data_IF_374133731041
#
_entry.id   IF_374133731041
#
_cell.length_a   1.000
_cell.length_b   1.000
_cell.length_c   1.000
_cell.angle_alpha   90.00
_cell.angle_beta   90.00
_cell.angle_gamma   90.00
#
_symmetry.space_group_name_H-M   'P 1'
#
loop_
_entity.id
_entity.type
_entity.pdbx_description
1 polymer ?
#
# COMPACT_ATOMS: atom_id res chain seq x y z
N UNK A 1 -22.11 -14.43 -14.19
CA UNK A 1 -20.15 -13.75 -14.36
C UNK A 1 -19.79 -15.49 -13.65
N UNK A 2 -18.72 -15.22 -14.66
CA UNK A 2 -17.75 -16.66 -14.13
C UNK A 2 -16.87 -15.84 -13.36
N UNK A 3 -16.49 -15.82 -11.77
CA UNK A 3 -15.43 -15.73 -10.90
C UNK A 3 -14.31 -16.26 -11.40
N UNK A 4 -13.27 -15.37 -12.14
CA UNK A 4 -11.79 -15.83 -12.34
C UNK A 4 -11.38 -15.21 -11.24
N UNK A 5 -10.47 -16.28 -10.72
CA UNK A 5 -9.61 -16.30 -9.36
C UNK A 5 -8.26 -15.52 -9.83
N UNK A 6 -7.72 -15.03 -9.08
CA UNK A 6 -5.90 -14.86 -9.39
C UNK A 6 -5.01 -15.00 -8.53
N UNK A 7 -4.41 -15.63 -9.02
CA UNK A 7 -2.97 -16.73 -7.61
C UNK A 7 -1.79 -15.04 -7.62
N UNK A 8 -1.49 -14.99 -6.82
CA UNK A 8 -0.64 -14.26 -6.18
C UNK A 8 0.33 -14.45 -5.35
N UNK A 9 1.64 -14.99 -5.81
CA UNK A 9 2.59 -15.72 -5.15
C UNK A 9 4.21 -14.71 -4.80
N UNK A 10 4.72 -15.04 -3.76
CA UNK A 10 5.94 -14.47 -3.06
C UNK A 10 6.75 -15.23 -2.46
N UNK A 11 7.75 -15.06 -1.61
CA UNK A 11 8.38 -16.12 -1.34
C UNK A 11 8.37 -17.13 -0.28
N UNK A 12 7.20 -16.51 0.34
CA UNK A 12 6.30 -16.73 1.94
C UNK A 12 5.25 -17.33 1.72
N UNK A 13 4.40 -16.39 0.52
CA UNK A 13 3.21 -16.10 0.04
C UNK A 13 2.29 -15.48 0.95
N UNK A 14 2.92 -14.30 1.97
CA UNK A 14 2.61 -13.98 3.10
C UNK A 14 2.40 -12.29 3.10
N UNK A 15 3.78 -11.59 2.84
CA UNK A 15 4.58 -10.57 3.01
C UNK A 15 4.05 -9.88 1.56
N UNK A 16 4.76 -9.63 0.54
CA UNK A 16 5.09 -9.32 -0.96
C UNK A 16 3.53 -9.57 -1.68
N UNK A 17 2.98 -10.64 -1.73
CA UNK A 17 2.11 -11.47 -1.98
C UNK A 17 0.67 -10.51 -1.10
N UNK A 18 0.73 -10.14 0.46
CA UNK A 18 0.01 -9.78 0.65
C UNK A 18 -0.38 -8.21 0.59
N UNK A 19 0.62 -7.52 0.53
CA UNK A 19 1.34 -6.26 0.16
C UNK A 19 0.17 -5.92 -1.32
N UNK A 20 0.55 -6.37 -2.53
CA UNK A 20 0.18 -6.48 -3.88
C UNK A 20 -1.41 -6.82 -3.80
N UNK A 21 -2.13 -7.38 -2.75
CA UNK A 21 -3.36 -7.43 -2.64
C UNK A 21 -3.87 -6.27 -2.13
N UNK A 22 -3.57 -5.86 -0.83
CA UNK A 22 -3.72 -4.72 -0.15
C UNK A 22 -3.97 -3.44 -0.99
N UNK A 23 -2.98 -3.27 -2.20
CA UNK A 23 -2.60 -2.32 -2.45
C UNK A 23 -4.03 -2.25 -3.79
N UNK A 24 -4.02 -3.50 -4.22
CA UNK A 24 -5.10 -3.33 -4.90
C UNK A 24 -6.90 -3.23 -4.90
N UNK A 25 -6.75 -3.76 -3.34
CA UNK A 25 -7.99 -3.62 -2.89
C UNK A 25 -8.20 -1.83 -2.42
N UNK A 26 -7.35 -1.01 -2.61
CA UNK A 26 -7.01 -0.01 -1.74
C UNK A 26 -7.31 1.04 -3.18
N UNK A 27 -6.80 0.74 -4.24
CA UNK A 27 -6.74 1.01 -5.37
C UNK A 27 -8.59 1.43 -5.91
N UNK A 28 -8.88 -0.35 -5.69
CA UNK A 28 -10.44 -0.22 -5.93
C UNK A 28 -11.14 0.28 -5.22
N UNK A 29 -11.01 0.54 -3.63
CA UNK A 29 -11.59 2.10 -2.91
C UNK A 29 -11.44 3.57 -3.76
N UNK A 30 -10.19 3.71 -4.01
CA UNK A 30 -10.01 5.01 -4.77
C UNK A 30 -10.41 5.15 -5.97
N UNK A 31 -10.95 3.88 -7.21
CA UNK A 31 -11.67 4.47 -8.46
C UNK A 31 -12.89 4.54 -8.23
N UNK A 32 -13.51 3.81 -7.22
CA UNK A 32 -14.62 4.34 -6.44
C UNK A 32 -15.33 5.27 -6.13
N UNK A 33 -14.14 6.01 -5.76
CA UNK A 33 -14.09 7.69 -4.98
C UNK A 33 -14.24 7.51 -3.98
N UNK A 34 -13.60 6.51 -2.68
CA UNK A 34 -13.95 6.03 -1.79
C UNK A 34 -12.45 6.10 -0.85
N UNK A 35 -12.61 6.33 0.54
CA UNK A 35 -11.16 6.79 1.32
C UNK A 35 -10.86 4.80 1.37
N UNK A 36 -10.02 4.73 1.07
CA UNK A 36 -8.93 3.34 1.74
C UNK A 36 -8.69 3.38 2.79
N UNK A 37 -9.31 2.44 3.37
CA UNK A 37 -9.11 2.22 5.02
C UNK A 37 -8.30 1.31 5.37
N UNK A 38 -6.99 1.26 5.19
CA UNK A 38 -5.90 0.91 4.95
C UNK A 38 -5.60 0.14 6.23
N UNK A 39 -5.64 -0.05 7.39
CA UNK A 39 -5.69 -0.60 8.59
C UNK A 39 -6.59 -1.90 8.44
N UNK A 40 -8.46 -1.55 8.22
CA UNK A 40 -8.91 -2.29 8.02
C UNK A 40 -8.56 -3.22 7.14
N UNK A 41 -8.03 -3.20 4.99
CA UNK A 41 -7.69 -3.86 3.95
C UNK A 41 -7.20 -5.16 4.61
N UNK A 42 -5.50 -4.17 5.08
CA UNK A 42 -4.61 -5.36 6.25
C UNK A 42 -4.93 -6.06 7.07
N UNK A 43 -5.81 -5.59 7.80
CA UNK A 43 -6.30 -6.71 9.14
C UNK A 43 -7.74 -7.64 8.05
N UNK A 44 -7.96 -7.42 7.09
CA UNK A 44 -8.96 -8.13 6.64
C UNK A 44 -8.33 -9.30 5.53
N UNK A 45 -7.31 -8.97 5.34
CA UNK A 45 -6.30 -9.68 4.63
C UNK A 45 -5.78 -10.72 5.50
N UNK A 46 -5.02 -10.39 6.67
CA UNK A 46 -4.48 -10.90 7.61
C UNK A 46 -5.59 -12.05 8.98
N UNK A 47 -6.94 -11.75 8.35
CA UNK A 47 -7.57 -12.90 9.37
C UNK A 47 -7.79 -13.99 8.48
N UNK A 48 -7.54 -13.95 7.08
CA UNK A 48 -7.21 -15.22 6.16
C UNK A 48 -5.68 -15.62 5.83
N UNK A 49 -4.72 -15.05 5.53
CA UNK A 49 -3.44 -15.25 5.66
C UNK A 49 -2.83 -14.62 6.47
N UNK A 50 -1.94 -14.92 7.60
CA UNK A 50 -1.22 -14.86 8.73
C UNK A 50 -0.05 -13.68 8.06
N UNK A 51 0.63 -12.84 8.66
CA UNK A 51 1.43 -12.14 8.11
C UNK A 51 1.76 -11.33 7.16
N UNK A 52 -0.02 -11.69 6.54
CA UNK A 52 -0.09 -10.20 4.89
C UNK A 52 0.63 -9.10 5.24
N UNK A 53 1.90 -8.68 4.60
CA UNK A 53 2.10 -7.18 4.87
C UNK A 53 3.65 -7.49 5.93
N UNK A 54 4.53 -7.89 5.85
CA UNK A 54 4.79 -8.79 6.93
C UNK A 54 6.04 -7.49 7.49
N UNK A 55 6.34 -6.48 6.61
CA UNK A 55 6.95 -5.35 7.61
C UNK A 55 6.83 -4.23 7.33
N UNK A 56 6.88 -3.10 8.42
CA UNK A 56 6.32 -1.80 8.37
C UNK A 56 7.38 -0.94 6.96
N UNK A 57 8.15 -1.39 6.70
CA UNK A 57 8.32 -1.01 4.95
C UNK A 57 7.58 -1.15 4.03
N UNK A 58 6.99 -2.88 4.30
CA UNK A 58 5.65 -2.79 2.97
C UNK A 58 4.60 -2.18 3.39
N UNK A 59 3.92 -1.64 5.01
CA UNK A 59 2.79 -1.16 5.12
C UNK A 59 3.11 0.40 4.91
N UNK A 60 3.94 0.89 4.86
CA UNK A 60 4.83 2.35 4.88
C UNK A 60 4.61 2.47 3.21
N UNK A 61 4.84 1.72 2.24
CA UNK A 61 5.12 1.22 1.07
C UNK A 61 3.50 1.43 0.40
N UNK A 62 2.72 0.94 1.18
CA UNK A 62 1.26 1.12 0.62
C UNK A 62 0.67 3.00 0.41
N UNK A 63 0.63 3.21 1.59
CA UNK A 63 0.88 4.75 1.46
C UNK A 63 1.35 5.67 0.59
N UNK A 64 2.43 5.36 0.15
CA UNK A 64 3.70 5.92 -0.86
C UNK A 64 3.01 5.53 -2.49
N UNK A 65 2.75 4.43 -2.49
CA UNK A 65 1.85 3.98 -3.49
C UNK A 65 0.54 5.08 -4.08
N UNK A 66 -0.41 4.71 -3.08
CA UNK A 66 -1.18 5.40 -2.82
C UNK A 66 -1.49 7.25 -3.28
N UNK A 67 -0.17 7.45 -2.80
CA UNK A 67 -0.14 8.77 -2.59
C UNK A 67 0.47 8.97 -4.49
N UNK A 68 1.28 8.43 -4.55
CA UNK A 68 1.86 8.69 -6.39
C UNK A 68 0.27 7.82 -7.32
N UNK A 69 -0.09 7.25 -6.75
CA UNK A 69 -1.52 6.78 -7.69
C UNK A 69 -2.58 8.22 -7.81
N UNK A 70 -2.42 8.54 -6.58
CA UNK A 70 -3.53 10.28 -6.66
C UNK A 70 -2.87 11.35 -7.45
N UNK A 71 -1.44 11.79 -6.91
CA UNK A 71 -0.85 12.76 -7.72
C UNK A 71 -0.89 12.43 -9.38
N UNK A 72 -1.33 11.28 -9.34
CA UNK A 72 -1.12 10.76 -11.44
C UNK A 72 -2.15 11.24 -11.92
N UNK A 73 -3.48 11.18 -11.33
CA UNK A 73 -5.10 11.18 -11.35
C UNK A 73 -5.34 12.83 -11.20
N UNK A 74 -4.62 13.63 -10.07
CA UNK A 74 -4.92 14.94 -10.02
C UNK A 74 -4.51 16.29 -9.70
N UNK A 75 -4.33 16.87 -10.48
CA UNK A 75 -4.00 18.18 -10.34
C UNK A 75 -3.90 18.26 -8.57
N UNK A 76 -2.67 18.50 -7.59
CA UNK A 76 -2.57 18.40 -6.16
C UNK A 76 -2.53 20.28 -6.13
N UNK A 77 -3.10 20.62 -5.26
CA UNK A 77 -4.27 21.96 -4.99
C UNK A 77 -2.21 22.94 -4.85
N UNK A 78 -2.01 24.28 -4.51
CA UNK A 78 -0.57 24.64 -4.50
C UNK A 78 -0.61 24.67 -2.75
N UNK A 79 -1.64 24.92 -2.20
CA UNK A 79 -1.79 24.69 -0.52
C UNK A 79 -1.23 23.11 0.08
N UNK A 80 -1.27 22.10 -0.64
CA UNK A 80 -0.90 20.82 -0.33
C UNK A 80 0.47 20.79 -1.15
N UNK A 81 0.84 21.45 -1.80
CA UNK A 81 1.69 20.41 -2.50
C UNK A 81 3.16 20.92 -1.45
N UNK A 82 3.39 21.41 -0.63
CA UNK A 82 4.77 21.03 0.27
C UNK A 82 4.26 20.12 1.05
N UNK A 83 3.39 19.65 1.57
CA UNK A 83 2.59 18.78 3.02
C UNK A 83 2.58 17.57 2.18
N UNK A 84 2.48 17.18 1.24
CA UNK A 84 2.29 15.99 -0.03
C UNK A 84 4.13 15.86 -0.07
N UNK A 85 4.79 17.14 -0.31
CA UNK A 85 6.65 16.53 -0.78
C UNK A 85 6.91 16.01 0.72
N UNK A 86 6.24 16.53 1.76
CA UNK A 86 6.85 16.47 3.26
C UNK A 86 6.89 15.11 3.93
N UNK A 87 5.43 14.62 3.17
CA UNK A 87 4.73 13.00 3.96
C UNK A 87 5.64 11.73 2.93
N UNK A 88 5.60 12.62 1.35
CA UNK A 88 6.65 11.94 0.84
C UNK A 88 7.37 11.36 0.77
N UNK A 89 8.51 12.46 1.56
CA UNK A 89 10.22 12.31 2.12
C UNK A 89 10.17 11.78 3.37
N UNK A 90 9.09 11.87 4.33
CA UNK A 90 8.56 10.67 5.18
C UNK A 90 8.84 9.28 5.22
N UNK A 91 7.70 9.22 4.47
CA UNK A 91 7.73 7.71 4.31
C UNK A 91 9.18 6.87 3.13
N UNK A 92 9.71 7.67 2.51
CA UNK A 92 10.79 7.25 2.27
C UNK A 92 11.74 6.91 2.60
N UNK A 93 11.88 8.21 3.82
CA UNK A 93 12.88 7.77 5.14
C UNK A 93 12.17 6.67 5.85
N UNK A 94 10.98 6.16 6.06
CA UNK A 94 10.76 5.00 6.68
C UNK A 94 11.20 3.72 5.57
N UNK A 95 10.97 3.72 4.89
CA UNK A 95 11.18 2.67 3.57
C UNK A 95 12.52 2.36 3.87
N UNK A 96 13.17 3.54 3.94
CA UNK A 96 15.14 3.17 4.18
C UNK A 96 15.31 3.14 5.11
N UNK A 97 15.22 3.52 6.46
CA UNK A 97 15.53 3.09 7.76
C UNK A 97 15.49 1.67 7.96
N UNK A 98 14.81 1.17 7.00
CA UNK A 98 14.11 -0.39 7.28
C UNK A 98 15.65 -1.00 6.68
N UNK A 99 16.90 -1.55 7.60
CA UNK A 99 18.01 -1.96 7.51
C UNK A 99 18.25 -3.57 7.44
N UNK A 100 17.01 -3.93 7.54
CA UNK A 100 16.74 -5.17 7.61
C UNK A 100 17.29 -6.51 6.41
N UNK A 101 18.07 -5.45 5.51
CA UNK A 101 18.70 -6.55 4.42
C UNK A 101 20.24 -6.16 4.43
N UNK A 102 20.45 -5.93 5.75
CA UNK A 102 21.80 -5.88 5.36
C UNK A 102 22.76 -7.49 6.63
N UNK A 103 21.92 -8.25 6.63
CA UNK A 103 22.07 -9.34 7.40
C UNK A 103 21.33 -10.44 6.78
#
# INVERSE_FOLDING_TARGET
>A
MEVTKLMVVSKNGCGRAGFFIALGAAFCCLNDSSEPRIAEIVKAIRTQRPNAVESMKQYASLYLCLLYYIKKKITVPETLKQKVEDVTKALEGLIREDLSIMY
#
